data_IF_779591138704
#
_entry.id   IF_779591138704
#
_cell.length_a   1.000
_cell.length_b   1.000
_cell.length_c   1.000
_cell.angle_alpha   90.00
_cell.angle_beta   90.00
_cell.angle_gamma   90.00
#
_symmetry.space_group_name_H-M   'P 1'
#
loop_
_entity.id
_entity.type
_entity.pdbx_description
1 polymer ?
#
# COMPACT_ATOMS: atom_id res chain seq x y z
N UNK A 1 -6.05 3.69 -10.39
CA UNK A 1 -5.22 4.90 -10.71
C UNK A 1 -5.44 6.02 -10.43
N UNK A 2 -5.20 7.03 -9.75
CA UNK A 2 -5.22 8.89 -9.34
C UNK A 2 -6.56 9.15 -10.12
N UNK A 3 -7.86 9.74 -10.08
CA UNK A 3 -8.40 10.32 -10.64
C UNK A 3 -8.98 11.62 -9.93
N UNK A 4 -8.71 12.91 -10.45
CA UNK A 4 -9.01 14.50 -10.00
C UNK A 4 -10.20 14.51 -10.21
N UNK A 5 -10.63 14.26 -10.77
CA UNK A 5 -12.06 14.80 -11.96
C UNK A 5 -12.87 15.46 -10.68
N UNK A 6 -13.10 14.65 -9.69
CA UNK A 6 -14.01 14.69 -8.69
C UNK A 6 -13.55 15.51 -7.57
N UNK A 7 -12.39 15.70 -7.52
CA UNK A 7 -11.38 15.90 -6.43
C UNK A 7 -12.07 17.38 -5.70
N UNK A 8 -12.16 18.57 -6.84
CA UNK A 8 -13.07 19.77 -6.11
C UNK A 8 -13.77 19.90 -5.54
N UNK A 9 -15.19 18.71 -5.80
CA UNK A 9 -16.36 18.27 -5.35
C UNK A 9 -16.24 18.32 -4.02
N UNK A 10 -15.30 17.85 -3.25
CA UNK A 10 -14.77 17.39 -2.40
C UNK A 10 -14.70 18.39 -1.11
N UNK A 11 -15.87 18.21 -0.34
CA UNK A 11 -15.96 19.99 0.61
C UNK A 11 -15.03 19.20 2.01
N UNK A 12 -14.98 17.69 2.54
CA UNK A 12 -14.27 17.83 3.71
C UNK A 12 -12.97 16.89 3.38
N UNK A 13 -12.39 17.22 2.45
CA UNK A 13 -10.96 15.99 1.72
C UNK A 13 -10.95 15.15 2.48
N UNK A 14 -11.83 14.19 2.91
CA UNK A 14 -12.16 13.25 3.66
C UNK A 14 -10.64 12.14 3.73
N UNK A 15 -9.82 12.01 2.16
CA UNK A 15 -8.59 11.49 2.02
C UNK A 15 -7.74 11.87 3.08
N UNK A 16 -7.47 13.46 3.96
CA UNK A 16 -6.89 13.75 4.44
C UNK A 16 -7.38 13.83 6.02
N UNK A 17 -8.57 14.76 6.00
CA UNK A 17 -9.13 15.14 7.43
C UNK A 17 -9.76 13.98 7.80
N UNK A 18 -9.86 12.39 7.43
CA UNK A 18 -9.96 11.72 8.26
C UNK A 18 -9.03 10.08 8.49
N UNK A 19 -7.47 11.10 8.15
CA UNK A 19 -6.44 10.14 8.18
C UNK A 19 -6.52 9.73 10.23
N UNK A 20 -5.90 8.60 9.84
CA UNK A 20 -5.37 8.42 11.78
C UNK A 20 -4.01 8.72 12.49
N UNK A 21 -3.36 8.52 10.95
CA UNK A 21 -1.70 9.06 11.16
C UNK A 21 -1.08 10.36 11.28
N UNK A 22 -1.90 11.45 10.40
CA UNK A 22 -1.38 12.81 10.04
C UNK A 22 -2.41 14.22 10.68
N UNK A 23 -1.55 14.87 11.86
CA UNK A 23 -2.81 15.60 12.50
C UNK A 23 -2.49 16.80 11.34
N UNK A 24 -3.56 17.22 11.11
CA UNK A 24 -3.71 18.35 9.91
C UNK A 24 -4.26 19.76 11.16
N UNK A 25 -3.55 20.97 10.56
CA UNK A 25 -4.25 22.01 11.26
C UNK A 25 -5.47 22.59 10.67
N UNK A 26 -6.09 22.13 10.11
CA UNK A 26 -7.83 22.62 9.84
C UNK A 26 -7.80 21.80 8.43
N UNK A 27 -9.33 22.10 7.38
CA UNK A 27 -9.67 21.65 6.40
C UNK A 27 -8.96 22.36 5.00
N UNK A 28 -8.44 24.06 5.52
CA UNK A 28 -7.73 24.40 4.60
C UNK A 28 -6.33 24.34 4.32
N UNK A 29 -6.22 24.00 5.43
CA UNK A 29 -4.69 23.13 5.22
C UNK A 29 -4.79 21.64 4.24
N UNK A 30 -5.77 20.98 4.97
CA UNK A 30 -6.02 19.88 4.10
C UNK A 30 -6.37 19.99 2.21
N UNK A 31 -6.55 21.21 2.64
CA UNK A 31 -7.37 21.82 0.76
C UNK A 31 -6.02 22.25 0.52
N UNK A 32 -5.14 23.04 1.27
CA UNK A 32 -3.74 23.13 0.61
C UNK A 32 -3.13 22.06 0.07
N UNK A 33 -2.61 21.30 0.66
CA UNK A 33 -1.88 20.10 0.55
C UNK A 33 -2.41 18.92 -0.13
N UNK A 34 -4.05 18.60 -0.18
CA UNK A 34 -4.27 18.01 -1.63
C UNK A 34 -4.18 18.65 -2.78
N UNK A 35 -4.64 20.14 -2.75
CA UNK A 35 -4.11 20.64 -3.97
C UNK A 35 -2.60 20.71 -4.57
N UNK A 36 -1.61 20.73 -3.76
CA UNK A 36 -0.36 20.97 -3.51
C UNK A 36 0.10 19.45 -4.37
N UNK A 37 -0.21 18.22 -3.81
CA UNK A 37 -0.17 16.81 -5.04
C UNK A 37 -0.72 16.37 -5.85
N UNK A 38 -1.98 17.21 -6.14
CA UNK A 38 -2.56 17.19 -7.23
C UNK A 38 -2.21 17.47 -8.60
N UNK A 39 -1.30 18.61 -8.27
CA UNK A 39 -0.38 19.53 -9.39
C UNK A 39 0.95 18.94 -9.40
N UNK A 40 1.05 17.46 -8.89
CA UNK A 40 2.49 16.83 -8.66
C UNK A 40 3.58 17.88 -7.41
N UNK A 41 3.18 18.61 -6.77
CA UNK A 41 4.29 19.75 -6.18
C UNK A 41 4.60 18.34 -4.62
N UNK A 42 5.16 18.49 -3.69
CA UNK A 42 6.16 18.16 -2.81
C UNK A 42 5.02 18.49 -1.27
N UNK A 43 4.72 17.66 -0.75
CA UNK A 43 3.63 18.01 0.87
C UNK A 43 4.51 17.50 1.86
N UNK A 44 3.72 18.09 3.12
CA UNK A 44 4.84 16.93 4.14
C UNK A 44 3.83 15.76 4.70
N UNK A 45 2.88 16.32 3.92
CA UNK A 45 1.65 14.76 4.23
C UNK A 45 2.87 13.79 3.57
N UNK A 46 3.32 13.69 2.49
CA UNK A 46 4.43 12.42 1.68
C UNK A 46 5.56 12.03 3.13
N UNK A 47 5.79 12.89 4.02
CA UNK A 47 6.35 12.16 4.59
C UNK A 47 6.02 11.60 6.32
N UNK A 48 4.86 12.31 6.02
CA UNK A 48 4.19 11.59 7.20
C UNK A 48 3.50 10.68 7.23
N UNK A 49 2.95 10.35 5.92
CA UNK A 49 2.56 9.38 5.30
C UNK A 49 2.72 7.89 5.46
N UNK A 50 1.87 6.97 6.37
CA UNK A 50 2.31 5.74 7.09
C UNK A 50 1.85 4.10 5.74
N UNK A 51 1.28 4.90 4.99
CA UNK A 51 0.75 3.72 3.74
C UNK A 51 -0.39 2.82 4.22
N UNK A 52 -1.51 3.36 4.68
CA UNK A 52 -2.22 2.47 5.39
C UNK A 52 -3.67 2.09 4.28
N UNK A 53 -3.57 2.44 3.29
CA UNK A 53 -4.70 2.63 2.50
C UNK A 53 -5.89 3.49 3.08
N UNK A 54 -6.08 3.62 3.86
CA UNK A 54 -7.72 3.91 4.38
C UNK A 54 -8.07 5.27 3.57
N UNK A 55 -7.67 6.66 3.02
CA UNK A 55 -7.52 7.18 2.14
C UNK A 55 -8.42 7.14 1.26
N UNK A 56 -8.48 5.80 0.20
CA UNK A 56 -9.04 5.30 -0.52
C UNK A 56 -10.61 4.64 -0.07
N UNK A 57 -10.06 4.20 0.74
CA UNK A 57 -11.81 3.78 1.56
C UNK A 57 -12.27 4.98 1.99
N UNK A 58 -11.96 6.23 1.74
CA UNK A 58 -12.67 7.05 2.83
C UNK A 58 -12.79 8.14 1.51
N UNK A 59 -12.45 7.95 0.37
CA UNK A 59 -12.80 8.80 -0.74
C UNK A 59 -14.10 8.33 -1.00
N UNK A 60 -14.85 9.44 -1.35
CA UNK A 60 -16.44 9.23 -1.80
C UNK A 60 -16.56 9.53 -3.36
N UNK A 61 -15.68 10.13 -3.76
CA UNK A 61 -15.50 9.48 -5.24
C UNK A 61 -14.55 8.93 -6.02
N UNK A 62 -14.17 7.83 -5.10
CA UNK A 62 -13.31 6.93 -5.82
C UNK A 62 -11.91 7.56 -6.85
N UNK A 63 -11.85 8.54 -6.05
CA UNK A 63 -10.85 9.18 -6.72
C UNK A 63 -9.07 8.28 -6.72
N UNK A 64 -8.87 7.09 -6.22
CA UNK A 64 -8.00 6.62 -5.69
C UNK A 64 -6.39 7.55 -5.50
N UNK A 65 -6.37 8.23 -3.90
CA UNK A 65 -5.60 9.17 -3.32
C UNK A 65 -4.35 8.51 -2.48
N UNK A 66 -4.68 7.21 -2.69
CA UNK A 66 -3.60 6.17 -2.12
C UNK A 66 -2.40 6.39 -3.06
N UNK A 67 -3.17 6.50 -4.35
CA UNK A 67 -1.88 6.08 -5.60
C UNK A 67 -1.32 7.34 -5.63
N UNK A 68 -2.36 8.31 -5.25
CA UNK A 68 -1.28 9.66 -5.50
C UNK A 68 -0.19 10.08 -5.09
N UNK A 69 -0.73 9.74 -3.54
CA UNK A 69 0.27 10.01 -2.53
C UNK A 69 1.58 9.07 -2.64
N UNK A 70 1.08 7.58 -2.60
CA UNK A 70 2.65 6.61 -2.93
C UNK A 70 3.12 7.13 -4.12
N UNK A 71 2.99 7.45 -5.68
CA UNK A 71 3.59 7.81 -6.82
C UNK A 71 4.41 9.36 -6.39
N UNK A 72 3.88 9.82 -5.53
CA UNK A 72 4.98 11.37 -5.03
C UNK A 72 5.51 11.55 -4.08
N UNK A 73 5.37 9.83 -3.12
CA UNK A 73 6.52 9.60 -1.80
C UNK A 73 7.52 9.04 -3.22
N UNK A 74 7.48 8.04 -3.88
CA UNK A 74 8.55 7.47 -4.38
C UNK A 74 9.06 9.04 -5.74
N UNK A 75 8.81 9.62 -6.11
CA UNK A 75 9.28 11.13 -6.67
C UNK A 75 10.21 11.68 -5.85
N UNK A 76 9.67 11.81 -4.67
CA UNK A 76 10.48 13.01 -3.79
C UNK A 76 11.22 12.32 -2.43
N UNK A 77 10.87 11.11 -2.85
CA UNK A 77 11.70 9.92 -1.50
C UNK A 77 11.51 10.00 -0.41
N UNK A 78 10.04 10.94 0.26
CA UNK A 78 9.78 11.44 1.18
C UNK A 78 9.95 10.80 2.63
N UNK A 79 10.19 9.45 2.25
CA UNK A 79 10.28 8.57 3.42
C UNK A 79 11.83 8.15 3.57
N UNK A 80 12.83 8.70 2.66
CA UNK A 80 14.21 8.52 2.70
C UNK A 80 14.84 7.09 2.92
N UNK A 81 14.36 6.10 1.86
CA UNK A 81 14.27 4.84 1.84
C UNK A 81 16.18 4.61 1.59
N UNK A 82 16.47 3.55 2.95
CA UNK A 82 17.66 3.30 2.38
C UNK A 82 18.09 2.60 1.15
N UNK A 83 19.10 3.27 0.34
CA UNK A 83 19.37 2.51 -1.22
C UNK A 83 19.46 1.02 -0.85
N UNK A 84 20.74 0.60 0.01
CA UNK A 84 20.54 -0.75 -0.03
C UNK A 84 19.14 -1.59 0.81
N UNK A 85 18.25 -1.08 1.30
CA UNK A 85 17.13 -1.42 1.81
C UNK A 85 16.34 -1.87 0.24
N UNK A 86 16.65 -0.92 -0.30
CA UNK A 86 15.34 -0.81 -1.77
C UNK A 86 16.14 -2.05 -2.65
N UNK A 87 17.23 -1.84 -3.04
CA UNK A 87 17.98 -2.65 -3.90
C UNK A 87 17.96 -4.15 -3.59
N UNK A 88 18.03 -4.39 -2.11
CA UNK A 88 17.91 -5.96 -1.33
C UNK A 88 16.50 -6.26 -1.73
N UNK A 89 15.30 -5.08 -1.06
CA UNK A 89 13.57 -5.53 -1.58
C UNK A 89 13.61 -5.71 -3.03
N UNK A 90 13.84 -5.58 -3.70
CA UNK A 90 14.15 -5.22 -5.77
C UNK A 90 14.71 -6.95 -5.48
N UNK A 91 15.74 -6.87 -4.90
CA UNK A 91 16.55 -8.29 -4.99
C UNK A 91 15.58 -9.56 -4.90
N UNK A 92 15.29 -9.54 -4.00
CA UNK A 92 14.48 -10.37 -2.88
C UNK A 92 13.00 -10.62 -3.52
N UNK A 93 12.60 -9.78 -4.26
CA UNK A 93 11.02 -10.05 -5.05
C UNK A 93 11.51 -10.05 -6.41
N UNK A 94 12.34 -10.09 -6.97
CA UNK A 94 12.79 -10.55 -8.44
C UNK A 94 11.73 -12.07 -8.63
N UNK A 95 11.13 -11.67 -9.88
CA UNK A 95 11.44 -13.17 -10.09
C UNK A 95 12.27 -14.14 -10.64
N UNK A 96 11.82 -15.77 -10.60
CA UNK A 96 12.47 -16.58 -11.07
C UNK A 96 12.69 -16.51 -12.47
N UNK A 97 14.22 -16.72 -13.13
CA UNK A 97 13.84 -17.64 -14.23
C UNK A 97 13.27 -18.42 -14.53
N UNK A 98 13.07 -19.37 -14.04
CA UNK A 98 12.22 -20.40 -14.12
C UNK A 98 11.16 -20.54 -13.02
N UNK A 99 9.71 -21.26 -13.02
CA UNK A 99 8.45 -21.04 -12.28
C UNK A 99 8.70 -21.94 -11.61
N UNK A 100 9.07 -21.49 -10.70
CA UNK A 100 8.88 -22.79 -9.37
C UNK A 100 6.94 -23.25 -8.50
N UNK A 101 6.49 -24.02 -9.25
CA UNK A 101 5.44 -24.20 -8.31
C UNK A 101 5.25 -25.34 -7.17
N UNK A 102 4.68 -25.28 -6.09
CA UNK A 102 4.22 -26.23 -5.59
C UNK A 102 3.75 -27.19 -5.60
N UNK A 103 3.36 -28.61 -5.42
CA UNK A 103 2.24 -29.04 -5.85
C UNK A 103 1.25 -29.43 -4.37
N UNK A 104 -0.06 -29.44 -5.04
CA UNK A 104 -1.04 -28.95 -4.18
C UNK A 104 -2.21 -29.86 -4.22
N UNK A 105 -2.76 -30.50 -3.07
CA UNK A 105 -3.97 -31.33 -3.13
C UNK A 105 -5.43 -30.42 -3.44
N UNK A 106 -6.05 -30.42 -4.86
CA UNK A 106 -7.04 -29.76 -5.19
C UNK A 106 -8.13 -29.97 -4.38
N UNK A 107 -7.82 -31.55 -3.54
CA UNK A 107 -9.40 -31.46 -2.72
C UNK A 107 -9.06 -30.78 -1.18
N UNK A 108 -8.27 -30.17 -0.75
CA UNK A 108 -7.49 -29.86 0.04
C UNK A 108 -7.61 -27.88 0.26
N UNK A 109 -8.05 -27.21 1.14
CA UNK A 109 -8.51 -25.53 1.89
C UNK A 109 -6.78 -25.33 1.20
N UNK A 110 -6.47 -24.50 0.25
CA UNK A 110 -5.17 -23.80 0.29
C UNK A 110 -5.32 -22.23 0.63
N UNK A 111 -4.00 -21.53 1.51
CA UNK A 111 -3.97 -20.64 1.92
C UNK A 111 -2.61 -20.29 1.28
N UNK A 112 -2.86 -19.04 0.52
CA UNK A 112 -1.45 -18.49 -0.35
C UNK A 112 -1.00 -17.40 1.06
N UNK A 113 0.29 -16.97 1.29
CA UNK A 113 0.93 -16.19 1.96
C UNK A 113 1.57 -15.25 0.93
N UNK A 114 0.98 -14.70 0.01
CA UNK A 114 1.56 -13.90 -1.00
C UNK A 114 3.04 -13.70 -1.54
N UNK A 115 3.95 -12.83 -1.10
CA UNK A 115 5.47 -13.02 -1.61
C UNK A 115 5.88 -13.00 0.16
N UNK A 116 5.26 -12.93 0.56
CA UNK A 116 5.57 -13.01 2.40
C UNK A 116 5.39 -14.29 3.16
N UNK A 117 6.37 -14.76 2.33
CA UNK A 117 6.64 -16.53 2.83
C UNK A 117 7.08 -16.67 4.33
N UNK A 118 7.82 -15.58 4.70
CA UNK A 118 8.16 -16.29 6.03
C UNK A 118 8.10 -15.11 7.07
N UNK A 119 7.09 -14.09 6.83
CA UNK A 119 6.54 -13.00 7.56
C UNK A 119 5.63 -13.67 8.48
N UNK A 120 5.79 -13.26 9.70
CA UNK A 120 4.45 -14.16 10.47
C UNK A 120 4.39 -15.77 11.14
N UNK A 121 5.07 -16.26 10.21
CA UNK A 121 5.04 -17.75 10.24
C UNK A 121 4.50 -18.36 11.36
N UNK A 122 5.40 -17.71 12.43
CA UNK A 122 4.99 -18.37 14.09
C UNK A 122 3.69 -18.43 14.48
N UNK A 123 2.88 -17.52 14.00
CA UNK A 123 1.94 -16.59 14.06
C UNK A 123 0.90 -17.45 13.68
N UNK A 124 0.71 -18.32 13.08
CA UNK A 124 -0.21 -18.97 12.09
C UNK A 124 -0.39 -20.41 13.02
N UNK A 125 -0.99 -20.56 13.68
CA UNK A 125 -1.63 -21.27 14.60
C UNK A 125 -2.59 -21.61 15.21
N UNK A 126 -3.27 -22.21 15.49
CA UNK A 126 -5.03 -22.60 15.55
C UNK A 126 -5.84 -23.49 14.76
N UNK A 127 -6.80 -23.86 15.28
CA UNK A 127 -7.81 -24.65 14.00
C UNK A 127 -8.10 -23.84 12.97
N UNK A 128 -8.00 -22.45 12.69
CA UNK A 128 -7.88 -21.76 11.00
C UNK A 128 -6.71 -22.70 10.29
N UNK A 129 -5.21 -22.71 11.06
CA UNK A 129 -4.41 -22.99 9.89
C UNK A 129 -4.00 -24.68 10.18
N UNK A 130 -5.03 -26.15 10.92
CA UNK A 130 -4.68 -27.31 11.09
C UNK A 130 -4.72 -27.89 9.94
N UNK A 131 -5.38 -27.33 8.70
CA UNK A 131 -6.11 -28.20 7.48
C UNK A 131 -5.63 -27.70 6.66
N UNK A 132 -4.59 -26.48 6.31
CA UNK A 132 -4.69 -26.03 4.81
C UNK A 132 -3.28 -26.68 4.68
N UNK A 133 -3.11 -25.90 3.63
CA UNK A 133 -2.26 -26.32 2.57
C UNK A 133 -1.62 -25.26 2.35
N UNK A 134 -0.25 -24.52 2.37
CA UNK A 134 0.35 -23.04 2.18
C UNK A 134 1.29 -22.90 0.58
N UNK A 135 0.86 -22.31 0.22
CA UNK A 135 1.38 -21.45 -1.16
C UNK A 135 1.85 -20.27 -1.13
N UNK A 136 3.20 -19.75 -1.44
CA UNK A 136 3.69 -18.08 -1.28
C UNK A 136 4.64 -18.06 -2.35
N UNK A 137 5.45 -16.94 -2.21
CA UNK A 137 6.21 -17.06 -3.34
C UNK A 137 5.73 -16.23 -5.08
N UNK A 138 7.62 -15.47 -5.46
CA UNK A 138 6.95 -14.83 -6.35
C UNK A 138 6.75 -15.18 -7.96
N UNK A 139 6.61 -16.30 -8.12
CA UNK A 139 6.12 -17.61 -8.62
C UNK A 139 4.92 -17.69 -8.81
N UNK A 140 3.70 -17.17 -8.07
CA UNK A 140 2.26 -17.30 -7.72
C UNK A 140 1.89 -15.63 -7.89
N UNK A 141 2.74 -14.88 -7.92
CA UNK A 141 2.52 -13.48 -7.73
C UNK A 141 3.74 -12.28 -8.50
#
# INVERSE_FOLDING_TARGET
MFDKTNCVNCENIDCLTRCQWIELINIEDARTEINKMIKGEDSYVLSECVTCFACDEYCPYNSHPFDLITNLQEKYNSLKIDPTILERTIKTYAPHEQVRLKEIDPNKPTLTKCGLAKINYKNMQGQLFDNLQYVSGRDYF
#
